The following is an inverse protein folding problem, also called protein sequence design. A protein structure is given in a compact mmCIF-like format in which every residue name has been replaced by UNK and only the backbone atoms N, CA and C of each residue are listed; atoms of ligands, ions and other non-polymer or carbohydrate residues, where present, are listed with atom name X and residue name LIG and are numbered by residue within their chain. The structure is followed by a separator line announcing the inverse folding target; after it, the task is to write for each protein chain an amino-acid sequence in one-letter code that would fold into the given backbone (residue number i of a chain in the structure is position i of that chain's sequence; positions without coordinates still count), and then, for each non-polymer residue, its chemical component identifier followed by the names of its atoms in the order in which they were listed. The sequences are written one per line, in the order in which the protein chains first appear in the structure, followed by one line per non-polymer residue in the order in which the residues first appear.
data_IF_900283695274
#
_entry.id   IF_900283695274
#
_cell.length_a   1.000
_cell.length_b   1.000
_cell.length_c   1.000
_cell.angle_alpha   90.00
_cell.angle_beta   90.00
_cell.angle_gamma   90.00
#
_symmetry.space_group_name_H-M   'P 1'
#
loop_
_entity.id
_entity.type
_entity.pdbx_description
1 polymer ?
#
# COMPACT_ATOMS: atom_id res chain seq x y z
N UNK A 1 -3.49 4.92 10.24
CA UNK A 1 -3.58 3.95 9.07
C UNK A 1 -3.17 2.93 9.28
N UNK A 2 -4.13 1.62 9.02
CA UNK A 2 -4.10 0.19 9.29
C UNK A 2 -2.96 -0.37 8.39
N UNK A 3 -2.07 -1.13 8.96
CA UNK A 3 -1.28 -1.87 7.99
C UNK A 3 -1.37 -3.39 7.95
N UNK A 4 -1.86 -4.15 7.05
CA UNK A 4 -2.80 -4.79 6.71
C UNK A 4 -1.62 -5.92 5.90
N UNK A 5 -1.40 -7.42 6.53
CA UNK A 5 -0.50 -8.54 6.19
C UNK A 5 -1.64 -9.89 5.78
N UNK A 6 -1.23 -10.23 4.26
CA UNK A 6 -2.15 -11.30 3.80
C UNK A 6 -0.93 -12.55 3.07
N UNK A 7 -1.78 -13.51 3.56
CA UNK A 7 -1.00 -14.89 2.81
C UNK A 7 -1.77 -15.59 1.54
N UNK A 8 -2.73 -14.52 1.07
CA UNK A 8 -3.96 -15.37 -0.35
C UNK A 8 -5.00 -14.34 -0.02
N UNK A 9 -6.08 -14.32 -1.07
CA UNK A 9 -7.12 -13.76 -0.77
C UNK A 9 -8.04 -14.28 0.90
N UNK A 10 -8.59 -13.38 1.27
CA UNK A 10 -9.25 -13.67 2.48
C UNK A 10 -8.66 -14.03 4.16
N UNK A 11 -7.36 -13.93 3.61
CA UNK A 11 -6.66 -13.78 4.75
C UNK A 11 -5.76 -12.47 5.41
N UNK A 12 -6.26 -11.62 4.84
CA UNK A 12 -6.15 -9.94 5.26
C UNK A 12 -6.34 -9.85 7.05
N UNK A 13 -5.20 -9.45 7.49
CA UNK A 13 -5.46 -9.05 9.04
C UNK A 13 -4.41 -7.92 8.96
N UNK A 14 -5.03 -7.19 10.19
CA UNK A 14 -4.70 -6.19 10.83
C UNK A 14 -3.16 -5.96 11.62
N UNK A 15 -2.15 -5.20 10.85
CA UNK A 15 -0.99 -5.96 12.27
C UNK A 15 -0.98 -5.14 13.18
N UNK A 16 -0.61 -5.31 14.56
CA UNK A 16 -0.45 -4.66 15.75
C UNK A 16 0.61 -3.74 15.50
N UNK A 17 1.27 -3.82 14.33
CA UNK A 17 2.40 -2.05 14.29
C UNK A 17 1.65 -1.67 13.21
N UNK A 18 1.40 -0.46 13.32
CA UNK A 18 1.11 1.20 12.87
C UNK A 18 2.06 2.33 12.69
N UNK A 19 3.23 1.78 12.03
CA UNK A 19 4.30 2.09 11.81
C UNK A 19 3.92 3.42 10.54
N UNK A 20 2.88 3.12 9.82
CA UNK A 20 2.39 4.08 8.47
C UNK A 20 1.89 4.94 9.09
N UNK A 21 1.68 6.16 7.97
CA UNK A 21 1.39 7.42 8.29
C UNK A 21 1.20 7.48 6.87
N UNK A 22 -0.33 8.02 6.44
CA UNK A 22 -1.26 8.24 5.62
C UNK A 22 -1.72 9.59 5.56
N UNK A 23 -1.37 10.44 4.12
CA UNK A 23 -2.43 11.78 4.13
C UNK A 23 -3.20 11.56 2.56
N UNK A 24 -4.25 11.87 2.50
CA UNK A 24 -4.94 12.26 1.41
C UNK A 24 -6.04 13.54 1.18
N UNK A 25 -5.45 13.94 0.18
CA UNK A 25 -6.25 15.64 -0.32
C UNK A 25 -7.31 14.84 -1.98
N UNK A 26 -8.22 15.01 -1.42
CA UNK A 26 -9.29 15.35 -2.86
C UNK A 26 -9.40 17.18 -2.90
N UNK A 27 -8.95 17.09 -4.17
CA UNK A 27 -8.97 18.48 -5.24
C UNK A 27 -8.79 18.27 -6.36
N UNK A 28 -9.84 18.88 -7.19
CA UNK A 28 -9.68 19.26 -8.58
C UNK A 28 -10.76 17.64 -9.65
N UNK A 29 -11.01 16.72 -8.54
CA UNK A 29 -11.87 15.50 -9.06
C UNK A 29 -10.77 14.37 -9.28
N UNK A 30 -9.69 14.70 -8.40
CA UNK A 30 -8.35 13.85 -7.83
C UNK A 30 -8.39 13.48 -6.76
N UNK A 31 -7.81 12.40 -6.03
CA UNK A 31 -7.09 12.09 -4.71
C UNK A 31 -5.56 11.86 -5.31
N UNK A 32 -4.81 12.93 -4.78
CA UNK A 32 -3.43 12.56 -3.86
C UNK A 32 -3.51 12.00 -2.79
N UNK A 33 -2.60 10.91 -2.68
CA UNK A 33 -2.47 10.25 -1.57
C UNK A 33 -1.10 10.13 -1.28
N UNK A 34 -0.61 10.22 -0.45
CA UNK A 34 0.68 10.36 0.31
C UNK A 34 1.18 8.79 1.55
N UNK A 35 1.23 7.88 0.90
CA UNK A 35 2.07 7.42 2.36
C UNK A 35 3.32 6.84 2.66
N UNK A 36 3.43 6.99 3.81
CA UNK A 36 4.77 6.83 4.82
C UNK A 36 5.04 6.08 5.45
N UNK A 37 6.32 5.15 5.58
CA UNK A 37 6.71 4.05 6.41
C UNK A 37 8.39 3.90 6.99
N UNK A 38 8.50 3.24 7.94
CA UNK A 38 10.27 3.31 7.88
C UNK A 38 10.64 2.38 6.73
N UNK A 39 11.57 2.29 6.28
CA UNK A 39 12.73 1.53 5.73
C UNK A 39 12.23 -0.44 5.44
N UNK A 40 12.72 -0.38 6.67
CA UNK A 40 12.66 -1.59 7.82
C UNK A 40 12.03 -1.68 8.94
N UNK A 41 11.05 -2.54 9.79
CA UNK A 41 10.81 -3.06 10.73
C UNK A 41 10.45 -4.23 10.81
N UNK A 42 10.03 -4.64 12.08
CA UNK A 42 10.47 -6.56 12.30
C UNK A 42 9.17 -7.29 11.65
N UNK A 43 7.96 -6.62 11.94
CA UNK A 43 6.87 -7.29 11.09
C UNK A 43 6.59 -7.32 9.90
N UNK A 44 7.12 -6.16 9.08
CA UNK A 44 6.87 -5.33 7.96
C UNK A 44 7.74 -5.95 6.25
N UNK A 45 7.49 -5.50 5.38
CA UNK A 45 8.23 -5.96 4.17
C UNK A 45 9.64 -5.15 4.11
N UNK A 46 10.73 -5.54 4.06
CA UNK A 46 12.40 -4.86 4.16
C UNK A 46 12.43 -4.04 2.93
N UNK A 47 12.54 -2.62 2.86
CA UNK A 47 12.82 -2.04 1.65
C UNK A 47 14.19 -1.35 2.16
N UNK A 48 15.46 -1.96 0.75
CA UNK A 48 16.54 -1.33 0.85
C UNK A 48 17.43 -0.69 -0.49
N UNK A 49 18.18 0.55 0.28
CA UNK A 49 18.70 1.27 -0.75
C UNK A 49 19.19 0.02 -1.67
N UNK A 50 19.25 0.67 -3.28
CA UNK A 50 20.01 -0.04 -4.51
C UNK A 50 19.36 -1.38 -4.65
N UNK A 51 17.92 -1.58 -3.72
CA UNK A 51 17.61 -3.00 -4.09
C UNK A 51 16.28 -3.03 -4.84
N UNK A 52 16.18 -4.14 -5.83
CA UNK A 52 14.53 -4.22 -6.21
C UNK A 52 13.86 -4.91 -5.34
N UNK A 53 12.57 -4.71 -4.99
CA UNK A 53 11.29 -5.05 -4.63
C UNK A 53 10.66 -4.86 -5.53
N UNK A 54 9.11 -4.67 -5.17
CA UNK A 54 7.82 -4.99 -5.80
C UNK A 54 6.48 -4.14 -5.01
N UNK A 55 5.91 -3.48 -5.93
CA UNK A 55 4.86 -2.71 -5.50
C UNK A 55 3.65 -3.05 -6.23
N UNK A 56 2.50 -3.32 -5.52
CA UNK A 56 0.81 -2.88 -6.22
C UNK A 56 -0.11 -2.50 -5.60
N UNK A 57 -0.87 -1.63 -6.58
CA UNK A 57 -2.03 -0.93 -5.94
C UNK A 57 -3.13 -1.63 -6.24
N UNK A 58 -4.07 -1.63 -4.82
CA UNK A 58 -5.55 -1.63 -5.10
C UNK A 58 -6.31 -0.15 -4.34
N UNK A 59 -7.16 -0.11 -5.38
CA UNK A 59 -8.31 1.42 -5.05
C UNK A 59 -9.19 1.00 -5.26
N UNK A 60 -10.69 1.63 -4.12
CA UNK A 60 -11.37 1.55 -4.20
C UNK A 60 -12.45 2.76 -4.30
N UNK A 61 -13.14 2.83 -5.70
CA UNK A 61 -14.19 4.02 -5.34
C UNK A 61 -15.17 4.01 -5.32
N UNK A 62 -15.57 4.46 -3.65
CA UNK A 62 -16.53 4.47 -2.90
C UNK A 62 -17.15 5.13 -2.94
N UNK A 63 -17.82 5.93 -4.26
CA UNK A 63 -18.95 6.42 -4.45
C UNK A 63 -19.21 5.66 -6.31
N UNK A 64 -19.08 4.43 -6.38
CA UNK A 64 -19.37 3.33 -6.66
C UNK A 64 -19.83 1.78 -6.07
N UNK A 65 -19.99 2.34 -4.47
CA UNK A 65 -20.04 1.14 -3.58
C UNK A 65 -19.13 -0.32 -3.58
N UNK A 66 -17.36 0.58 -3.99
CA UNK A 66 -16.78 -0.51 -4.73
C UNK A 66 -16.44 -0.80 -2.72
N UNK A 67 -15.98 -2.26 -1.94
CA UNK A 67 -15.84 -2.58 -1.26
C UNK A 67 -15.16 -3.90 -1.15
N UNK A 68 -13.78 -4.24 -0.04
CA UNK A 68 -13.60 -5.24 0.50
C UNK A 68 -13.17 -6.10 -0.88
N UNK A 69 -13.12 -6.90 -1.69
CA UNK A 69 -12.57 -7.21 -2.91
C UNK A 69 -12.81 -6.64 -4.09
N UNK A 70 -13.94 -5.99 -4.40
CA UNK A 70 -14.69 -5.05 -5.02
C UNK A 70 -13.57 -3.94 -5.60
N UNK A 71 -12.63 -4.31 -6.54
CA UNK A 71 -11.98 -2.72 -6.68
C UNK A 71 -10.99 -2.99 -7.88
N UNK A 72 -10.08 -1.51 -8.20
CA UNK A 72 -9.65 -1.85 -9.28
C UNK A 72 -8.03 -2.20 -8.91
N UNK A 73 -7.24 -3.26 -9.70
CA UNK A 73 -5.73 -3.21 -8.89
C UNK A 73 -5.23 -3.58 -10.06
N UNK A 74 -3.36 -3.53 -9.66
CA UNK A 74 -2.75 -3.79 -10.60
C UNK A 74 -2.95 -5.17 -10.71
N UNK A 75 -2.57 -5.87 -11.56
CA UNK A 75 -2.85 -7.40 -12.10
C UNK A 75 -1.57 -7.83 -11.57
N UNK A 76 -0.86 -7.59 -11.75
CA UNK A 76 0.98 -7.77 -11.39
C UNK A 76 1.45 -6.79 -10.40
N UNK A 77 2.24 -7.90 -9.41
CA UNK A 77 3.48 -7.01 -8.98
C UNK A 77 4.38 -6.17 -10.21
N UNK A 78 4.51 -4.89 -9.35
CA UNK A 78 5.40 -4.19 -10.40
C UNK A 78 6.69 -3.83 -10.04
N UNK A 79 8.01 -4.37 -10.63
CA UNK A 79 8.92 -4.50 -9.87
C UNK A 79 9.45 -2.68 -9.96
N UNK A 80 10.21 -2.60 -8.46
CA UNK A 80 10.86 -1.54 -8.82
C UNK A 80 12.57 -1.35 -7.92
N UNK A 81 13.00 0.03 -7.86
CA UNK A 81 14.41 0.19 -7.17
C UNK A 81 14.12 1.33 -6.40
N UNK A 82 14.81 1.15 -5.21
CA UNK A 82 14.64 2.27 -4.07
C UNK A 82 16.14 2.80 -4.38
N UNK A 83 16.04 4.06 -5.35
CA UNK A 83 17.23 5.13 -5.58
C UNK A 83 17.79 5.43 -4.02
N UNK A 84 19.16 5.66 -4.13
CA UNK A 84 19.75 6.80 -2.98
C UNK A 84 19.29 8.23 -3.76
N UNK A 85 19.42 9.12 -2.64
CA UNK A 85 19.06 10.19 -2.99
C UNK A 85 20.26 11.13 -3.69
#
# INVERSE_FOLDING_TARGET
MDEIFAEGFGTSAVSESRLAKGFGEWKNGEWTVYIARPLSYESGSKLQLGKKSHVAFAVWQGGKDEVGGVKSLTMSWTPFTLMQK
#
